data_IF_393859471355
#
_entry.id   IF_393859471355
#
_cell.length_a   1.000
_cell.length_b   1.000
_cell.length_c   1.000
_cell.angle_alpha   90.00
_cell.angle_beta   90.00
_cell.angle_gamma   90.00
#
_symmetry.space_group_name_H-M   'P 1'
#
loop_
_entity.id
_entity.type
_entity.pdbx_description
1 polymer ?
#
# COMPACT_ATOMS: atom_id res chain seq x y z
N UNK A 1 0.38 11.35 21.10
CA UNK A 1 -0.59 11.72 20.42
C UNK A 1 -1.19 12.90 21.07
N UNK A 2 -0.65 14.32 20.68
CA UNK A 2 -1.10 15.54 20.98
C UNK A 2 -2.73 15.73 21.33
N UNK A 3 -2.75 16.78 22.28
CA UNK A 3 -4.41 17.14 22.91
C UNK A 3 -4.96 17.85 21.37
N UNK A 4 -3.97 18.65 20.65
CA UNK A 4 -5.23 19.20 19.38
C UNK A 4 -5.46 17.84 18.49
N UNK A 5 -5.12 16.52 18.61
CA UNK A 5 -5.30 15.72 17.87
C UNK A 5 -6.92 14.96 18.20
N UNK A 6 -6.51 15.23 19.70
CA UNK A 6 -7.54 14.30 20.49
C UNK A 6 -8.90 15.53 20.44
N UNK A 7 -8.65 16.79 20.32
CA UNK A 7 -9.95 17.67 20.86
C UNK A 7 -10.27 18.08 19.72
N UNK A 8 -9.59 18.33 18.77
CA UNK A 8 -10.12 19.30 17.30
C UNK A 8 -10.29 17.93 16.37
N UNK A 9 -9.17 17.12 15.84
CA UNK A 9 -9.03 16.65 14.51
C UNK A 9 -9.57 14.99 14.43
N UNK A 10 -9.97 14.08 15.68
CA UNK A 10 -10.55 13.25 16.10
C UNK A 10 -12.22 13.03 16.20
N UNK A 11 -12.68 14.33 17.21
CA UNK A 11 -14.07 14.35 16.68
C UNK A 11 -14.63 15.02 15.27
N UNK A 12 -14.43 15.66 14.60
CA UNK A 12 -14.15 16.19 13.26
C UNK A 12 -14.54 15.38 12.34
N UNK A 13 -12.76 14.29 12.51
CA UNK A 13 -13.15 13.23 11.66
C UNK A 13 -14.25 12.21 11.44
N UNK A 14 -14.70 12.04 12.78
CA UNK A 14 -15.88 11.06 12.75
C UNK A 14 -17.45 11.71 12.14
N UNK A 15 -17.40 12.87 12.28
CA UNK A 15 -18.31 13.24 11.40
C UNK A 15 -18.79 13.18 9.90
N UNK A 16 -17.51 13.20 9.36
CA UNK A 16 -17.22 13.01 7.39
C UNK A 16 -17.21 11.74 7.30
N UNK A 17 -17.98 11.43 6.15
CA UNK A 17 -17.56 9.98 5.36
C UNK A 17 -16.20 10.09 5.51
N UNK A 18 -15.65 8.47 5.07
CA UNK A 18 -14.40 8.18 5.52
C UNK A 18 -13.71 8.40 4.15
N UNK A 19 -14.17 8.52 3.49
CA UNK A 19 -13.24 8.49 1.96
C UNK A 19 -13.11 9.97 1.50
N UNK A 20 -14.21 10.95 2.17
CA UNK A 20 -13.86 12.63 2.04
C UNK A 20 -13.44 12.87 3.09
N UNK A 21 -12.93 12.17 4.37
CA UNK A 21 -12.34 12.59 5.22
C UNK A 21 -10.94 12.26 4.83
N UNK A 22 -10.29 10.99 3.73
CA UNK A 22 -9.44 10.53 3.82
C UNK A 22 -8.69 11.80 2.00
N UNK A 23 -9.53 11.81 1.36
CA UNK A 23 -9.46 12.67 0.17
C UNK A 23 -8.78 13.97 0.63
N UNK A 24 -9.58 14.15 1.67
CA UNK A 24 -9.29 16.16 2.46
C UNK A 24 -7.82 15.90 2.52
N UNK A 25 -7.44 15.13 3.34
CA UNK A 25 -5.96 14.82 4.15
C UNK A 25 -5.33 14.66 3.04
N UNK A 26 -5.30 13.83 2.26
CA UNK A 26 -4.11 14.02 1.51
C UNK A 26 -4.16 15.57 0.28
N UNK A 27 -5.46 16.05 -0.02
CA UNK A 27 -4.88 17.23 -0.62
C UNK A 27 -4.43 18.10 0.27
N UNK A 28 -4.75 18.06 1.54
CA UNK A 28 -4.14 19.41 2.43
C UNK A 28 -2.55 18.88 2.57
N UNK A 29 -1.96 17.32 2.49
CA UNK A 29 -1.02 16.70 2.45
C UNK A 29 -0.16 17.11 1.68
N UNK A 30 -0.30 17.15 0.33
CA UNK A 30 -0.05 17.41 -0.88
C UNK A 30 0.46 18.98 -1.05
N UNK A 31 -0.69 19.41 -0.45
CA UNK A 31 0.04 21.32 -0.19
C UNK A 31 0.87 21.96 0.77
N UNK A 32 0.57 21.06 1.70
CA UNK A 32 1.85 21.57 2.83
C UNK A 32 3.27 20.26 2.53
N UNK A 33 3.33 19.41 2.09
CA UNK A 33 4.52 19.05 2.05
C UNK A 33 5.24 19.41 0.57
N UNK A 34 4.36 20.17 -0.68
CA UNK A 34 4.81 21.02 -1.44
C UNK A 34 5.54 22.09 -1.02
N UNK A 35 5.65 22.76 0.10
CA UNK A 35 6.45 23.52 1.02
C UNK A 35 7.74 23.64 1.49
N UNK A 36 9.07 23.64 1.74
CA UNK A 36 9.86 23.75 2.64
C UNK A 36 9.03 24.46 4.22
N UNK A 37 8.46 25.30 4.42
CA UNK A 37 7.89 26.21 5.52
C UNK A 37 6.87 24.86 5.61
N UNK A 38 5.77 24.46 5.22
CA UNK A 38 4.84 23.22 5.30
C UNK A 38 5.73 21.90 5.98
N UNK A 39 6.46 21.51 5.08
CA UNK A 39 7.11 20.35 5.87
C UNK A 39 8.14 20.93 7.17
N UNK A 40 8.42 21.97 7.63
CA UNK A 40 9.09 22.10 9.24
C UNK A 40 7.98 22.11 10.17
N UNK A 41 6.83 22.73 9.41
CA UNK A 41 5.94 22.34 10.76
C UNK A 41 5.41 21.19 10.72
N UNK A 42 5.32 20.11 9.55
CA UNK A 42 5.07 18.64 10.14
C UNK A 42 6.32 18.19 11.06
N UNK A 43 7.09 18.59 10.82
CA UNK A 43 8.45 17.74 11.21
C UNK A 43 8.59 18.01 12.62
N UNK A 44 8.21 19.82 13.07
CA UNK A 44 8.40 19.84 14.44
C UNK A 44 6.99 19.15 15.42
N UNK A 45 6.12 18.82 14.77
CA UNK A 45 4.57 18.49 15.69
C UNK A 45 4.94 16.71 15.66
N UNK A 46 5.52 16.22 14.65
CA UNK A 46 5.79 14.73 14.41
C UNK A 46 6.84 13.95 15.13
N UNK A 47 7.99 14.83 15.46
CA UNK A 47 9.46 14.36 15.03
C UNK A 47 9.69 12.55 15.43
N UNK A 48 10.47 12.15 14.67
CA UNK A 48 10.66 10.46 14.56
C UNK A 48 11.98 10.60 15.14
N UNK A 49 12.06 9.42 15.96
CA UNK A 49 12.97 8.78 16.73
C UNK A 49 14.10 8.04 15.38
N UNK A 50 15.41 8.06 16.00
CA UNK A 50 16.19 7.93 15.12
C UNK A 50 16.44 6.37 15.69
N UNK A 51 16.35 5.19 14.69
CA UNK A 51 16.77 4.11 14.74
C UNK A 51 17.18 3.33 13.56
N UNK A 52 18.33 3.73 12.91
CA UNK A 52 18.41 3.07 11.61
C UNK A 52 18.80 2.00 11.23
N UNK A 53 18.24 1.88 10.05
CA UNK A 53 18.31 0.12 10.21
C UNK A 53 18.27 0.02 8.11
N UNK A 54 19.59 -0.88 7.75
CA UNK A 54 19.42 -1.27 6.33
C UNK A 54 19.20 -2.06 6.18
N UNK A 55 18.21 -2.00 4.74
CA UNK A 55 17.29 -3.26 4.17
C UNK A 55 17.60 -3.22 3.00
N UNK A 56 18.05 -3.94 1.54
CA UNK A 56 17.86 -3.97 0.53
C UNK A 56 18.93 -2.45 -0.27
N UNK A 57 20.29 -2.48 0.62
CA UNK A 57 21.25 -1.65 0.27
C UNK A 57 21.03 -0.19 0.72
N UNK A 58 19.56 0.04 1.26
CA UNK A 58 19.06 1.20 1.60
C UNK A 58 18.81 1.94 2.98
N UNK A 59 19.24 2.52 3.40
CA UNK A 59 19.58 3.49 4.77
C UNK A 59 17.90 4.07 5.07
N UNK A 60 17.12 3.20 6.26
CA UNK A 60 16.22 4.01 7.00
C UNK A 60 16.30 4.32 8.02
N UNK A 61 15.64 5.82 8.61
CA UNK A 61 16.06 6.13 9.46
C UNK A 61 15.33 5.49 11.67
N UNK A 62 14.31 4.47 10.45
CA UNK A 62 13.37 3.87 11.29
C UNK A 62 12.65 2.55 10.70
N UNK A 63 12.34 1.57 11.12
CA UNK A 63 11.86 0.38 10.58
C UNK A 63 10.09 0.66 9.68
N UNK A 64 9.44 1.87 10.47
CA UNK A 64 8.15 2.84 10.52
C UNK A 64 8.20 3.48 9.24
N UNK A 65 7.24 2.79 8.45
CA UNK A 65 6.83 3.84 7.15
C UNK A 65 5.38 3.65 6.82
N UNK A 66 4.90 4.32 5.33
CA UNK A 66 3.58 4.62 5.15
C UNK A 66 3.29 3.38 4.42
N UNK A 67 2.31 2.52 4.80
CA UNK A 67 1.36 1.27 3.74
C UNK A 67 0.75 1.93 2.91
N UNK A 68 0.73 1.33 1.46
CA UNK A 68 0.05 1.46 0.54
C UNK A 68 -1.19 1.80 0.61
N UNK A 69 -2.18 2.16 -0.09
CA UNK A 69 -3.47 2.21 -0.13
C UNK A 69 -4.26 3.64 0.14
N UNK A 70 -3.13 4.54 1.18
CA UNK A 70 -2.76 5.63 1.59
C UNK A 70 -2.74 6.81 0.23
N UNK A 71 -1.54 6.30 -0.31
CA UNK A 71 -1.41 7.81 -1.31
C UNK A 71 -1.50 6.91 -2.68
N UNK A 72 -2.58 6.86 -3.11
CA UNK A 72 -2.59 5.96 -4.06
C UNK A 72 -2.31 6.90 -5.24
N UNK A 73 -1.61 7.82 -5.51
CA UNK A 73 -1.70 8.86 -6.83
C UNK A 73 -0.42 9.39 -6.28
N UNK A 74 0.23 8.76 -5.52
CA UNK A 74 1.85 9.52 -5.00
C UNK A 74 1.64 11.08 -5.13
N UNK A 75 0.84 11.61 -4.38
CA UNK A 75 0.38 13.37 -4.44
C UNK A 75 1.05 13.63 -3.11
N UNK A 76 1.36 13.03 -2.38
CA UNK A 76 1.85 13.75 -1.02
C UNK A 76 2.98 13.22 -0.70
N UNK A 77 3.96 12.64 -1.37
CA UNK A 77 5.56 12.07 -1.36
C UNK A 77 6.40 12.75 -0.45
N UNK A 78 6.13 14.09 -0.69
CA UNK A 78 7.38 14.74 0.60
C UNK A 78 6.33 14.87 2.06
N UNK A 79 5.26 14.99 2.28
CA UNK A 79 4.98 14.82 3.72
C UNK A 79 5.22 14.22 4.19
N UNK A 80 5.47 12.79 3.53
CA UNK A 80 5.29 11.56 4.41
C UNK A 80 6.89 11.30 5.50
N UNK A 81 7.93 11.89 5.15
CA UNK A 81 8.81 11.82 5.96
C UNK A 81 9.03 13.05 6.73
N UNK A 82 8.17 14.17 6.72
CA UNK A 82 8.08 15.43 7.13
C UNK A 82 7.01 14.95 8.33
N UNK A 83 6.06 13.97 8.11
CA UNK A 83 5.67 13.23 9.42
C UNK A 83 6.28 12.33 10.09
N UNK A 84 7.40 11.86 10.06
CA UNK A 84 8.10 11.33 10.56
C UNK A 84 8.34 9.81 10.04
N UNK A 85 7.67 9.56 8.77
CA UNK A 85 7.62 8.04 8.37
C UNK A 85 9.23 8.20 7.54
N UNK A 86 10.03 6.91 8.23
CA UNK A 86 11.01 6.78 7.33
C UNK A 86 10.88 6.45 5.82
N UNK A 87 10.08 5.55 5.25
CA UNK A 87 9.80 5.02 3.91
C UNK A 87 7.93 5.06 3.76
N UNK A 88 7.99 5.01 2.51
CA UNK A 88 6.58 5.20 2.20
C UNK A 88 6.06 4.15 0.93
N UNK A 89 4.85 3.87 0.63
CA UNK A 89 4.57 3.05 -0.37
C UNK A 89 3.25 3.61 -1.12
N UNK A 90 3.71 4.20 -2.06
CA UNK A 90 2.62 4.63 -2.87
C UNK A 90 1.89 3.88 -3.67
N UNK A 91 0.18 3.55 -4.42
CA UNK A 91 -0.48 2.57 -5.16
C UNK A 91 -1.24 2.05 -4.26
N UNK A 92 -2.08 0.94 -4.65
CA UNK A 92 -1.63 -0.19 -5.42
C UNK A 92 -2.29 0.84 -7.05
N UNK A 93 -1.05 1.25 -7.65
CA UNK A 93 -1.48 1.69 -9.00
C UNK A 93 -1.92 0.58 -10.20
N UNK A 94 -2.29 0.50 -11.14
CA UNK A 94 -2.59 -0.48 -12.07
C UNK A 94 -1.82 0.03 -13.41
N UNK A 95 -1.85 -0.38 -14.38
CA UNK A 95 -1.47 -0.22 -15.61
C UNK A 95 -2.69 1.11 -16.29
N UNK A 96 -3.54 0.71 -15.86
CA UNK A 96 -4.81 2.03 -16.87
C UNK A 96 -5.36 2.44 -15.58
N UNK A 97 -6.55 3.41 -15.42
CA UNK A 97 -7.03 4.01 -14.74
C UNK A 97 -8.05 3.36 -14.58
N UNK A 98 -8.60 3.37 -12.70
CA UNK A 98 -10.19 2.83 -12.87
C UNK A 98 -10.16 3.59 -11.38
N UNK A 99 -12.10 3.68 -11.54
CA UNK A 99 -12.74 4.25 -10.50
C UNK A 99 -12.62 3.45 -9.12
N UNK A 100 -12.37 2.40 -8.98
CA UNK A 100 -13.14 1.36 -8.48
C UNK A 100 -14.08 0.97 -8.12
N UNK A 101 -14.89 0.06 -6.76
CA UNK A 101 -15.69 -0.30 -6.50
C UNK A 101 -16.88 1.18 -6.16
N UNK A 102 -18.18 1.03 -6.44
CA UNK A 102 -18.93 1.83 -5.69
C UNK A 102 -19.18 2.14 -4.80
N UNK A 103 -19.35 3.45 -4.36
CA UNK A 103 -19.88 4.52 -3.31
C UNK A 103 -20.63 4.09 -2.42
N UNK A 104 -20.88 3.91 -1.01
CA UNK A 104 -20.15 4.15 -0.08
C UNK A 104 -19.36 2.95 -0.36
N UNK A 105 -18.01 3.00 0.53
CA UNK A 105 -16.54 1.78 -0.16
C UNK A 105 -15.83 1.53 1.53
N UNK A 106 -16.23 2.42 2.48
CA UNK A 106 -15.06 2.34 3.57
C UNK A 106 -15.85 2.89 4.86
N UNK A 107 -16.00 1.83 5.88
CA UNK A 107 -16.42 1.96 7.00
C UNK A 107 -15.72 1.83 8.32
N UNK A 108 -16.01 2.96 9.38
CA UNK A 108 -14.71 2.80 10.65
C UNK A 108 -15.79 1.94 11.75
N UNK A 109 -14.78 0.79 12.40
CA UNK A 109 -15.39 0.52 13.51
C UNK A 109 -14.11 1.16 14.40
N UNK A 110 -14.69 2.77 15.05
CA UNK A 110 -13.68 3.73 15.68
C UNK A 110 -13.70 2.67 17.16
N UNK A 111 -14.23 1.89 17.55
CA UNK A 111 -14.24 1.52 18.91
C UNK A 111 -13.14 0.62 18.90
N UNK A 112 -13.41 -0.79 17.80
CA UNK A 112 -12.89 -1.76 17.37
C UNK A 112 -10.80 -1.33 17.03
N UNK A 113 -11.10 -0.15 16.72
CA UNK A 113 -10.01 0.43 16.34
C UNK A 113 -9.39 -0.39 14.61
N UNK A 114 -10.50 -0.23 13.93
CA UNK A 114 -10.57 -1.01 12.50
C UNK A 114 -11.36 -0.51 11.52
N UNK A 115 -11.12 -0.70 10.23
CA UNK A 115 -11.65 -0.35 9.16
C UNK A 115 -11.94 -0.86 8.05
N UNK A 116 -13.08 -0.98 7.64
CA UNK A 116 -13.42 -2.10 6.26
C UNK A 116 -13.85 -1.37 5.10
N UNK A 117 -12.82 -1.93 4.00
CA UNK A 117 -12.52 -0.82 2.60
C UNK A 117 -13.09 -2.14 1.74
N UNK A 118 -13.66 -1.72 1.05
CA UNK A 118 -14.02 -2.39 -0.79
C UNK A 118 -13.68 -1.49 -1.51
N UNK A 119 -12.69 -0.94 -1.88
CA UNK A 119 -12.05 0.37 -2.90
C UNK A 119 -11.72 -0.22 -3.74
N UNK A 120 -11.27 -1.34 -4.04
CA UNK A 120 -11.04 -2.16 -6.02
C UNK A 120 -9.93 -1.45 -6.56
N UNK A 121 -8.96 -1.00 -5.81
CA UNK A 121 -7.85 -0.47 -6.41
C UNK A 121 -8.65 0.72 -7.23
N UNK A 122 -9.30 1.57 -6.61
CA UNK A 122 -8.96 3.04 -7.57
C UNK A 122 -8.34 3.81 -7.31
N UNK A 123 -7.79 4.26 -8.85
CA UNK A 123 -6.22 5.04 -8.92
C UNK A 123 -6.11 5.58 -10.12
N UNK A 124 -5.18 6.48 -10.77
CA UNK A 124 -5.14 7.20 -11.91
C UNK A 124 -4.60 6.83 -12.96
N UNK A 125 -4.43 5.37 -12.82
CA UNK A 125 -3.19 4.70 -13.83
C UNK A 125 -1.83 4.91 -14.19
N UNK A 126 -1.19 3.93 -14.48
CA UNK A 126 0.14 4.05 -14.00
C UNK A 126 0.76 5.35 -14.99
N UNK A 127 0.60 5.91 -16.23
CA UNK A 127 0.91 6.78 -16.87
C UNK A 127 0.77 8.42 -16.05
N UNK A 128 -0.29 8.61 -14.99
CA UNK A 128 -0.80 10.03 -15.13
C UNK A 128 0.42 9.69 -13.43
N UNK A 129 0.12 8.69 -13.06
CA UNK A 129 1.52 8.42 -11.72
C UNK A 129 3.06 9.08 -12.05
N UNK A 130 3.35 8.13 -13.60
CA UNK A 130 4.59 8.61 -13.52
C UNK A 130 4.95 10.21 -14.26
N UNK A 131 3.76 10.71 -15.56
CA UNK A 131 3.81 12.07 -15.28
C UNK A 131 3.71 13.15 -14.01
N UNK A 132 3.17 12.39 -12.93
CA UNK A 132 3.08 13.35 -11.92
C UNK A 132 4.92 13.23 -11.23
N UNK A 133 5.30 11.81 -11.29
CA UNK A 133 6.81 11.70 -10.28
C UNK A 133 7.73 12.70 -11.35
N UNK A 134 7.57 12.37 -12.62
CA UNK A 134 8.48 13.21 -13.99
C UNK A 134 8.50 15.32 -12.78
N UNK A 135 7.29 15.24 -13.14
CA UNK A 135 7.53 16.63 -13.02
C UNK A 135 7.80 17.04 -11.61
N UNK A 136 8.00 15.93 -10.68
CA UNK A 136 8.42 16.16 -9.31
C UNK A 136 10.11 16.30 -9.43
N UNK A 137 10.28 14.82 -10.29
CA UNK A 137 11.57 14.78 -10.51
C UNK A 137 12.83 15.63 -11.10
N UNK A 138 11.98 16.91 -12.10
CA UNK A 138 12.62 17.78 -12.65
C UNK A 138 12.90 18.95 -11.52
N UNK A 139 12.40 19.51 -10.81
CA UNK A 139 12.65 20.20 -10.28
C UNK A 139 13.35 19.78 -8.74
N UNK A 140 13.73 18.87 -8.72
CA UNK A 140 14.47 18.55 -7.65
C UNK A 140 13.96 18.42 -6.37
N UNK A 141 12.43 17.78 -6.26
CA UNK A 141 11.70 17.77 -5.15
C UNK A 141 11.50 16.12 -4.63
N UNK A 142 12.39 15.42 -4.94
CA UNK A 142 12.21 13.94 -4.28
C UNK A 142 12.01 13.30 -2.77
N UNK A 143 11.61 12.81 -2.71
CA UNK A 143 11.37 12.59 -0.97
C UNK A 143 13.28 12.49 -0.51
N UNK A 144 13.42 11.91 0.26
CA UNK A 144 14.98 12.27 0.98
C UNK A 144 14.98 10.33 1.81
N UNK A 145 13.95 10.09 1.53
CA UNK A 145 13.25 8.42 2.59
C UNK A 145 13.10 7.47 1.11
N UNK A 146 13.38 6.54 1.74
CA UNK A 146 13.11 5.52 0.50
C UNK A 146 11.51 5.42 0.17
N UNK A 147 11.05 5.29 -1.42
CA UNK A 147 9.59 5.19 -1.65
C UNK A 147 9.55 3.86 -2.68
N UNK A 148 8.24 2.94 -2.17
CA UNK A 148 7.61 1.83 -2.83
C UNK A 148 6.98 2.49 -3.56
N UNK A 149 6.92 1.72 -4.27
CA UNK A 149 5.42 1.76 -5.42
C UNK A 149 4.89 -0.11 -5.63
N UNK A 150 3.43 0.35 -4.66
CA UNK A 150 2.70 -1.11 -5.06
C UNK A 150 2.04 -0.94 -6.26
N UNK A 151 2.06 -2.14 -6.75
CA UNK A 151 1.40 -2.29 -8.61
C UNK A 151 0.15 -3.34 -8.16
N UNK A 152 -0.92 -3.46 -8.95
CA UNK A 152 -1.84 -4.08 -8.74
C UNK A 152 -2.55 -4.89 -10.52
N UNK A 153 -3.17 -5.51 -10.35
CA UNK A 153 -3.80 -6.28 -11.87
C UNK A 153 -5.14 -5.13 -11.97
N UNK A 154 -5.06 -4.04 -12.93
CA UNK A 154 -6.15 -3.38 -13.50
C UNK A 154 -7.53 -4.52 -13.43
N UNK A 155 -8.52 -3.98 -13.35
CA UNK A 155 -9.96 -4.65 -13.33
C UNK A 155 -10.33 -5.03 -14.88
N UNK A 156 -9.90 -3.91 -15.57
CA UNK A 156 -10.25 -4.29 -16.99
C UNK A 156 -9.41 -5.15 -17.82
N UNK A 157 -8.66 -5.74 -17.25
CA UNK A 157 -8.03 -7.28 -17.72
C UNK A 157 -8.11 -8.49 -17.44
N UNK A 158 -7.88 -9.11 -18.36
CA UNK A 158 -8.15 -10.60 -17.98
C UNK A 158 -7.23 -11.86 -17.64
N UNK A 159 -7.08 -12.56 -17.00
CA UNK A 159 -6.52 -13.39 -16.29
C UNK A 159 -5.03 -13.80 -17.38
N UNK A 160 -5.43 -14.14 -18.34
CA UNK A 160 -4.76 -14.42 -19.67
C UNK A 160 -3.63 -13.32 -19.79
N UNK A 161 -3.38 -11.95 -19.33
CA UNK A 161 -2.84 -11.41 -19.65
C UNK A 161 -2.39 -10.39 -18.43
N UNK A 162 -2.46 -10.62 -17.30
CA UNK A 162 -2.40 -10.59 -15.96
C UNK A 162 -0.98 -10.39 -15.75
N UNK A 163 -0.12 -11.58 -16.35
CA UNK A 163 1.25 -11.24 -16.27
C UNK A 163 1.89 -9.58 -17.51
N UNK A 164 1.45 -9.03 -18.17
CA UNK A 164 1.80 -8.17 -19.19
C UNK A 164 1.27 -6.71 -18.72
N UNK A 165 0.17 -6.74 -17.70
CA UNK A 165 -0.76 -6.31 -16.69
C UNK A 165 0.33 -5.68 -15.55
N UNK A 166 1.02 -6.14 -14.95
CA UNK A 166 1.96 -6.16 -13.58
C UNK A 166 3.35 -5.30 -14.33
N UNK A 167 3.76 -6.47 -15.60
CA UNK A 167 5.04 -5.96 -16.08
C UNK A 167 4.89 -4.74 -16.37
N UNK A 168 4.10 -4.33 -17.26
CA UNK A 168 4.10 -3.21 -17.82
C UNK A 168 3.97 -1.89 -16.81
N UNK A 169 2.95 -1.86 -15.64
CA UNK A 169 3.33 -0.83 -14.91
C UNK A 169 4.45 -1.09 -13.86
N UNK A 170 5.04 -2.07 -13.78
CA UNK A 170 6.76 -1.91 -13.06
C UNK A 170 7.47 -1.23 -14.06
N UNK A 171 7.65 -1.48 -15.45
CA UNK A 171 8.17 -0.90 -16.46
C UNK A 171 7.72 0.82 -16.46
N UNK A 172 6.68 1.15 -15.97
CA UNK A 172 6.34 2.47 -16.39
C UNK A 172 6.90 3.20 -15.32
N UNK A 173 6.43 2.51 -14.66
CA UNK A 173 6.93 3.45 -12.95
C UNK A 173 8.90 2.89 -12.37
N UNK A 174 9.09 2.52 -13.41
CA UNK A 174 10.40 1.89 -12.59
C UNK A 174 11.66 2.95 -12.03
N UNK A 175 11.49 4.11 -12.81
CA UNK A 175 12.59 4.90 -12.87
C UNK A 175 12.21 6.19 -11.45
N UNK A 176 10.85 5.50 -11.02
CA UNK A 176 9.95 6.11 -9.80
C UNK A 176 9.99 5.76 -8.66
N UNK A 177 10.30 4.74 -8.12
CA UNK A 177 10.50 4.12 -7.04
C UNK A 177 12.27 3.46 -6.51
N UNK A 178 12.15 3.09 -5.58
CA UNK A 178 13.68 2.74 -5.07
C UNK A 178 13.24 1.14 -4.58
N UNK A 179 11.95 0.81 -4.69
CA UNK A 179 11.55 -0.70 -4.47
C UNK A 179 9.97 -0.90 -5.12
N UNK A 180 9.68 -2.15 -5.35
CA UNK A 180 8.39 -2.65 -5.89
C UNK A 180 7.89 -3.52 -4.78
N UNK A 181 6.43 -3.56 -5.01
CA UNK A 181 5.67 -4.51 -4.15
C UNK A 181 4.58 -4.93 -5.28
N UNK A 182 4.03 -6.07 -5.31
CA UNK A 182 3.46 -6.99 -6.27
C UNK A 182 2.10 -7.42 -5.26
N UNK A 183 0.96 -6.72 -5.60
CA UNK A 183 0.12 -6.71 -4.69
C UNK A 183 -1.05 -7.87 -5.52
N UNK A 184 -0.80 -9.03 -4.88
CA UNK A 184 -2.07 -10.34 -5.29
C UNK A 184 -2.70 -10.45 -4.51
N UNK A 185 -2.69 -10.05 -3.35
CA UNK A 185 -3.63 -10.03 -2.07
C UNK A 185 -4.82 -9.48 -1.63
N UNK A 186 -5.34 -8.28 -2.58
CA UNK A 186 -6.39 -7.37 -2.26
C UNK A 186 -8.12 -8.37 -2.31
N UNK A 187 -8.42 -8.20 -1.61
CA UNK A 187 -9.87 -9.19 -1.70
C UNK A 187 -11.26 -8.06 -2.27
N UNK A 188 -10.79 -7.37 -2.73
CA UNK A 188 -11.73 -6.18 -3.17
C UNK A 188 -11.73 -6.46 -4.49
N UNK A 189 -10.88 -6.64 -5.34
CA UNK A 189 -10.66 -6.99 -6.90
C UNK A 189 -11.41 -8.49 -7.05
N UNK A 190 -12.16 -8.91 -7.82
CA UNK A 190 -12.56 -9.92 -8.15
C UNK A 190 -11.61 -11.23 -8.63
N UNK A 191 -11.34 -12.08 -8.44
CA UNK A 191 -10.84 -12.85 -8.97
C UNK A 191 -9.45 -12.76 -9.02
N UNK A 192 -8.68 -11.32 -8.19
CA UNK A 192 -7.19 -11.07 -7.87
C UNK A 192 -6.62 -12.40 -6.83
N UNK A 193 -7.25 -13.38 -5.80
CA UNK A 193 -6.72 -14.35 -4.98
C UNK A 193 -6.53 -14.90 -5.57
N UNK A 194 -7.32 -15.66 -7.03
CA UNK A 194 -6.88 -16.73 -8.09
C UNK A 194 -5.72 -16.30 -8.29
N UNK A 195 -4.87 -15.08 -8.72
CA UNK A 195 -3.53 -14.92 -9.22
C UNK A 195 -2.82 -15.98 -8.29
N UNK A 196 -2.78 -16.15 -7.10
CA UNK A 196 -2.25 -17.25 -6.29
C UNK A 196 -2.51 -18.96 -6.90
N UNK A 197 -2.91 -19.40 -7.50
CA UNK A 197 -2.72 -20.24 -8.81
C UNK A 197 -1.42 -20.28 -9.34
N UNK A 198 -1.00 -21.68 -9.29
CA UNK A 198 0.66 -21.79 -9.46
C UNK A 198 1.20 -20.99 -10.51
N UNK A 199 0.58 -21.68 -12.13
CA UNK A 199 0.94 -20.87 -13.11
C UNK A 199 0.59 -19.18 -13.05
N UNK A 200 -0.50 -18.63 -13.03
CA UNK A 200 -0.73 -17.42 -12.96
C UNK A 200 0.22 -16.63 -12.36
N UNK A 201 0.23 -17.09 -10.54
CA UNK A 201 1.55 -16.53 -10.09
C UNK A 201 2.96 -16.68 -10.82
N UNK A 202 3.56 -17.47 -11.13
CA UNK A 202 4.63 -17.70 -12.18
C UNK A 202 4.54 -16.71 -13.16
N UNK A 203 4.07 -16.54 -13.93
CA UNK A 203 3.36 -15.90 -15.13
C UNK A 203 4.12 -14.27 -14.46
N UNK A 204 3.19 -13.82 -13.52
CA UNK A 204 3.71 -12.62 -12.92
C UNK A 204 4.67 -12.25 -12.34
N UNK A 205 5.60 -12.91 -11.68
CA UNK A 205 6.51 -13.30 -11.12
C UNK A 205 7.98 -12.83 -12.39
N UNK A 206 7.86 -14.05 -13.24
CA UNK A 206 8.36 -14.13 -14.47
C UNK A 206 8.99 -13.29 -15.49
N UNK A 207 7.37 -12.06 -15.49
CA UNK A 207 7.01 -10.69 -16.60
C UNK A 207 7.55 -9.79 -16.01
N UNK A 208 7.83 -9.43 -14.38
CA UNK A 208 8.16 -8.69 -13.63
C UNK A 208 9.61 -9.11 -13.51
N UNK A 209 10.37 -10.40 -13.11
CA UNK A 209 11.70 -10.18 -12.87
C UNK A 209 12.55 -10.13 -14.67
N UNK A 210 11.90 -10.17 -15.83
CA UNK A 210 12.34 -9.94 -16.97
C UNK A 210 12.42 -8.81 -16.90
N UNK A 211 11.85 -7.50 -16.28
CA UNK A 211 11.69 -6.35 -16.32
C UNK A 211 12.87 -5.74 -15.91
N UNK A 212 13.18 -6.63 -14.57
CA UNK A 212 14.14 -6.18 -13.72
C UNK A 212 16.04 -6.43 -14.55
N UNK A 213 15.51 -7.43 -15.37
CA UNK A 213 16.94 -7.95 -15.55
C UNK A 213 17.00 -6.67 -17.19
N UNK A 214 16.13 -6.47 -17.89
CA UNK A 214 16.69 -5.48 -18.87
C UNK A 214 16.60 -4.16 -18.32
N UNK A 215 16.74 -3.65 -17.22
CA UNK A 215 17.10 -2.26 -16.54
C UNK A 215 18.60 -1.94 -16.08
N UNK A 216 18.90 -1.28 -16.32
CA UNK A 216 20.77 -0.93 -15.99
C UNK A 216 20.55 -1.29 -14.01
N UNK A 217 19.69 -0.55 -13.73
CA UNK A 217 19.94 -0.55 -12.30
C UNK A 217 18.98 -2.00 -11.73
N UNK A 218 19.43 -2.85 -10.83
CA UNK A 218 18.28 -4.05 -10.19
C UNK A 218 17.84 -3.25 -9.07
N UNK A 219 16.35 -3.54 -9.07
CA UNK A 219 15.60 -2.81 -7.44
C UNK A 219 14.64 -3.73 -7.08
N UNK A 220 14.76 -4.25 -5.46
CA UNK A 220 14.28 -5.07 -4.60
C UNK A 220 12.69 -4.98 -5.36
N UNK A 221 11.97 -6.10 -5.65
CA UNK A 221 10.72 -6.66 -6.00
C UNK A 221 10.16 -7.57 -4.46
N UNK A 222 9.24 -6.95 -3.80
CA UNK A 222 8.46 -7.86 -2.79
C UNK A 222 7.17 -8.09 -3.03
N UNK A 223 6.60 -9.65 -2.80
CA UNK A 223 5.58 -9.74 -2.98
C UNK A 223 4.11 -9.58 -1.67
N UNK A 224 3.35 -9.20 -1.95
CA UNK A 224 2.44 -8.93 -0.45
C UNK A 224 1.03 -10.28 -0.57
N UNK A 225 1.57 -10.69 0.91
CA UNK A 225 0.71 -11.80 0.46
C UNK A 225 -0.52 -11.72 1.83
N UNK A 226 -1.92 -12.53 1.13
CA UNK A 226 -2.91 -12.00 1.96
C UNK A 226 -3.02 -13.01 3.50
N UNK A 227 -3.83 -12.53 4.55
CA UNK A 227 -3.57 -13.25 5.85
C UNK A 227 -4.74 -14.41 5.79
N UNK A 228 -5.69 -14.51 4.52
CA UNK A 228 -6.49 -15.44 4.90
C UNK A 228 -5.93 -16.30 4.20
N UNK A 229 -4.76 -16.85 3.57
CA UNK A 229 -4.63 -18.04 3.32
C UNK A 229 -4.13 -19.08 3.81
N UNK A 230 -4.44 -20.61 3.58
CA UNK A 230 -3.58 -21.31 4.69
C UNK A 230 -2.27 -21.10 5.03
N UNK A 231 -1.65 -21.82 5.88
CA UNK A 231 -0.69 -21.72 5.89
C UNK A 231 0.17 -22.43 4.89
N UNK A 232 -0.38 -23.64 4.26
CA UNK A 232 0.53 -24.16 3.40
C UNK A 232 0.46 -23.60 1.84
N UNK A 233 -0.77 -23.48 1.26
CA UNK A 233 -0.47 -22.12 0.31
C UNK A 233 0.03 -20.78 0.49
N UNK A 234 0.87 -20.25 1.45
CA UNK A 234 1.42 -19.21 2.01
C UNK A 234 2.58 -19.64 2.07
N UNK A 235 3.18 -20.75 2.36
CA UNK A 235 4.97 -21.50 2.26
C UNK A 235 4.85 -21.42 0.64
N UNK A 236 3.73 -22.50 -0.18
CA UNK A 236 3.93 -22.30 -0.83
C UNK A 236 4.12 -21.45 -2.28
N UNK A 237 3.58 -20.70 -2.09
CA UNK A 237 3.61 -19.16 -2.89
C UNK A 237 5.11 -18.54 -2.27
N UNK A 238 5.10 -18.05 -1.22
CA UNK A 238 6.60 -17.79 -0.60
C UNK A 238 7.91 -18.21 -1.29
N UNK A 239 7.78 -19.93 -1.15
CA UNK A 239 8.78 -20.72 -2.21
C UNK A 239 9.01 -20.65 -3.34
N UNK A 240 7.86 -20.59 -4.29
CA UNK A 240 7.90 -20.33 -5.94
C UNK A 240 8.43 -18.76 -6.03
N UNK A 241 7.79 -17.94 -5.18
CA UNK A 241 8.67 -16.67 -5.45
C UNK A 241 10.19 -16.70 -4.90
N UNK A 242 10.75 -17.08 -3.91
CA UNK A 242 12.00 -17.21 -4.05
C UNK A 242 12.69 -17.67 -5.17
N UNK A 243 12.28 -18.81 -5.22
CA UNK A 243 12.53 -19.74 -6.80
C UNK A 243 12.65 -18.77 -7.73
N UNK A 244 12.26 -17.68 -8.41
CA UNK A 244 11.66 -16.88 -8.97
C UNK A 244 12.70 -15.05 -9.23
N UNK A 245 12.75 -15.28 -7.68
CA UNK A 245 14.03 -14.20 -7.49
C UNK A 245 13.66 -13.41 -6.87
N UNK A 246 12.32 -12.93 -6.40
CA UNK A 246 11.70 -11.86 -5.05
C UNK A 246 12.57 -11.86 -4.31
N UNK A 247 13.01 -10.78 -3.81
CA UNK A 247 14.14 -10.44 -2.76
C UNK A 247 13.08 -10.14 -1.67
N UNK A 248 12.08 -9.85 -1.29
CA UNK A 248 10.77 -10.38 -0.11
C UNK A 248 9.29 -10.04 0.03
N UNK A 249 8.78 -10.15 1.24
CA UNK A 249 7.63 -10.18 1.58
C UNK A 249 6.96 -8.91 2.44
N UNK A 250 5.86 -8.61 2.29
CA UNK A 250 4.79 -8.01 3.09
C UNK A 250 3.99 -8.69 3.20
N UNK A 251 4.15 -9.01 4.13
CA UNK A 251 2.95 -9.43 5.39
C UNK A 251 2.01 -8.62 6.37
N UNK A 252 0.94 -7.98 6.21
CA UNK A 252 0.05 -8.77 5.59
C UNK A 252 -1.04 -7.81 4.76
N UNK A 253 -1.97 -8.00 4.10
CA UNK A 253 -3.04 -7.43 3.43
C UNK A 253 -3.82 -7.14 4.49
N UNK A 254 -5.05 -6.67 4.00
CA UNK A 254 -6.45 -6.84 4.56
C UNK A 254 -7.25 -8.82 4.63
N UNK A 255 -7.70 -8.81 5.72
CA UNK A 255 -8.63 -9.96 6.01
C UNK A 255 -10.20 -9.74 6.03
N UNK A 256 -10.46 -10.75 5.29
CA UNK A 256 -12.25 -11.03 5.54
C UNK A 256 -12.53 -11.43 6.42
N UNK A 257 -12.07 -12.26 7.22
CA UNK A 257 -12.68 -12.23 8.84
C UNK A 257 -12.93 -11.35 9.83
N UNK A 258 -13.98 -11.27 10.54
CA UNK A 258 -14.45 -10.44 11.46
C UNK A 258 -14.62 -10.12 12.90
N UNK A 259 -13.98 -9.70 13.43
CA UNK A 259 -14.02 -9.90 14.95
C UNK A 259 -16.01 -9.69 15.36
N UNK A 260 -16.05 -10.23 16.80
CA UNK A 260 -16.86 -10.10 17.44
C UNK A 260 -17.55 -8.21 17.63
N UNK A 261 -18.30 -8.00 17.24
CA UNK A 261 -18.24 -6.32 17.67
C UNK A 261 -18.25 -5.32 18.69
N UNK A 262 -17.58 -4.98 18.89
CA UNK A 262 -17.65 -3.91 20.38
C UNK A 262 -19.06 -3.28 20.97
N UNK A 263 -19.76 -3.01 19.65
CA UNK A 263 -20.31 -1.82 19.77
C UNK A 263 -21.71 -2.20 18.88
N UNK A 264 -22.87 -1.76 18.96
CA UNK A 264 -23.63 -1.53 17.70
C UNK A 264 -23.33 -0.70 16.28
N UNK A 265 -22.64 0.17 16.60
CA UNK A 265 -22.26 0.99 15.77
C UNK A 265 -20.98 0.35 14.60
N UNK A 266 -20.10 -0.55 15.48
CA UNK A 266 -19.23 -1.23 15.37
C UNK A 266 -19.52 -2.23 14.05
N UNK A 267 -20.90 -3.07 15.13
CA UNK A 267 -21.55 -4.00 13.75
C UNK A 267 -21.50 -3.44 12.54
N UNK A 268 -22.44 -2.03 12.37
CA UNK A 268 -22.67 -1.62 10.82
C UNK A 268 -21.84 -1.73 10.21
N UNK A 269 -20.50 -1.20 10.35
CA UNK A 269 -19.46 -1.10 10.36
C UNK A 269 -18.63 -2.34 9.64
N UNK A 270 -18.63 -3.50 10.22
CA UNK A 270 -18.31 -4.81 9.92
C UNK A 270 -18.91 -5.62 9.37
N UNK A 271 -20.29 -5.42 9.10
CA UNK A 271 -20.98 -6.01 8.35
C UNK A 271 -21.03 -6.02 6.96
N UNK A 272 -20.15 -4.55 6.50
CA UNK A 272 -19.98 -4.52 5.17
C UNK A 272 -19.40 -5.46 4.07
N UNK A 273 -18.82 -6.09 3.09
CA UNK A 273 -18.29 -6.29 2.37
C UNK A 273 -16.77 -5.92 1.88
N UNK A 274 -15.61 -6.77 2.29
CA UNK A 274 -14.49 -6.08 1.83
C UNK A 274 -13.57 -6.69 2.52
N UNK A 275 -12.22 -5.81 2.53
CA UNK A 275 -11.04 -5.93 3.83
C UNK A 275 -11.03 -5.33 4.69
N UNK A 276 -11.04 -5.94 6.31
CA UNK A 276 -10.48 -5.57 7.32
C UNK A 276 -9.39 -4.96 7.40
N UNK A 277 -9.11 -4.26 8.38
CA UNK A 277 -7.82 -3.56 8.72
C UNK A 277 -7.64 -2.69 10.04
N UNK A 278 -6.71 -2.90 10.55
CA UNK A 278 -6.47 -2.38 12.39
C UNK A 278 -6.20 -3.35 13.42
N UNK A 279 -6.72 -2.68 14.36
CA UNK A 279 -5.93 -3.75 15.52
C UNK A 279 -6.90 -5.34 15.45
N UNK A 280 -7.82 -6.00 15.12
CA UNK A 280 -8.66 -7.10 15.15
C UNK A 280 -7.54 -7.82 14.20
N UNK A 281 -6.62 -7.44 13.28
CA UNK A 281 -5.61 -8.03 12.53
C UNK A 281 -4.17 -8.28 12.89
N UNK A 282 -4.22 -7.86 14.15
CA UNK A 282 -2.71 -7.68 14.42
C UNK A 282 -1.96 -9.13 14.83
N UNK A 283 -3.02 -9.68 15.91
CA UNK A 283 -2.54 -11.32 16.12
C UNK A 283 -2.35 -12.35 14.87
N UNK A 284 -3.23 -12.38 13.67
CA UNK A 284 -3.05 -12.83 12.14
C UNK A 284 -1.91 -12.46 11.85
N UNK A 285 -1.44 -11.12 11.99
CA UNK A 285 -0.28 -10.21 11.28
C UNK A 285 0.71 -11.26 11.59
N UNK A 286 1.27 -10.96 12.98
CA UNK A 286 2.08 -11.58 13.55
C UNK A 286 2.34 -12.98 12.84
N UNK A 287 1.55 -14.15 13.24
CA UNK A 287 1.40 -15.23 12.88
C UNK A 287 1.93 -15.63 11.47
N UNK A 288 1.63 -14.66 10.49
CA UNK A 288 2.05 -15.03 8.80
C UNK A 288 3.55 -13.98 8.88
N UNK A 289 3.75 -13.28 9.69
CA UNK A 289 5.42 -12.61 9.55
C UNK A 289 6.27 -14.06 10.01
N UNK A 290 5.75 -14.91 11.14
CA UNK A 290 6.62 -15.82 12.07
C UNK A 290 6.70 -17.10 11.25
N UNK A 291 5.36 -17.16 9.96
CA UNK A 291 5.33 -18.54 9.10
C UNK A 291 6.13 -18.05 8.04
N UNK A 292 6.02 -16.99 7.19
CA UNK A 292 6.73 -16.45 6.79
C UNK A 292 8.65 -16.26 6.28
N UNK A 293 9.35 -16.13 7.70
CA UNK A 293 10.36 -16.01 8.48
C UNK A 293 10.68 -17.01 8.66
N UNK A 294 9.94 -18.36 8.85
CA UNK A 294 10.98 -20.08 9.12
C UNK A 294 10.98 -20.58 7.63
#
# INVERSE_FOLDING_TARGET
MGLAWRMLANPTLKMIDSERAHSRTISLLSRLGERPTGQYFLNQIYRSPELPIEVFDMLFHHPLGLAAGFDKGAEALLSWPALGFSWSEYGGVTRYPQDGNPKPRMFRANKDRALVNNMGLNNPGASAVRDRLIARKAVNRWPKSPVAANIGRSLKVDNEHVSSDYSATLDILWDYADFFVLNISSPNTPGLRNLQEEDLLEGVLRSCIDIRGRKHESKPILLKLSPDSSDEDTLETTRIAMGLGIDGFVATNTTVSRPVPLTTQSRKALAHDGGLSGRPLHDRAIELIELVYQ
#
